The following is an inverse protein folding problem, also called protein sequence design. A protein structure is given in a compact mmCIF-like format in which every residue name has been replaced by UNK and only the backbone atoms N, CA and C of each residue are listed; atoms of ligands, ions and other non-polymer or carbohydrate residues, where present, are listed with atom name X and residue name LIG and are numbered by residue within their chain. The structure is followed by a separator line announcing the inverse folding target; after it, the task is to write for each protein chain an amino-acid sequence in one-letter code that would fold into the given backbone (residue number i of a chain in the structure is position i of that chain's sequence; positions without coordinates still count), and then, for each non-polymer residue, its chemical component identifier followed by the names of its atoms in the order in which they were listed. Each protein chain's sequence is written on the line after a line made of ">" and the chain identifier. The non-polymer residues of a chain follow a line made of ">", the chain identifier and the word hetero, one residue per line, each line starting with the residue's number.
data_IF_319852650170
#
_entry.id   IF_319852650170
#
_cell.length_a   1.000
_cell.length_b   1.000
_cell.length_c   1.000
_cell.angle_alpha   90.00
_cell.angle_beta   90.00
_cell.angle_gamma   90.00
#
_symmetry.space_group_name_H-M   'P 1'
#
loop_
_entity.id
_entity.type
_entity.pdbx_description
1 polymer ?
#
# COMPACT_ATOMS: atom_id res chain seq x y z
N UNK A 1 -32.29 -23.10 -7.62
CA UNK A 1 -30.98 -22.05 -8.24
C UNK A 1 -31.06 -20.84 -7.35
N UNK A 2 -29.53 -20.81 -7.04
CA UNK A 2 -29.39 -19.33 -6.75
C UNK A 2 -28.78 -18.36 -7.30
N UNK A 3 -29.49 -17.35 -7.62
CA UNK A 3 -29.31 -15.92 -8.35
C UNK A 3 -27.76 -15.09 -7.62
N UNK A 4 -27.06 -15.92 -8.82
CA UNK A 4 -25.56 -14.69 -8.60
C UNK A 4 -26.31 -13.04 -8.97
N UNK A 5 -26.34 -12.47 -8.09
CA UNK A 5 -26.65 -10.70 -8.35
C UNK A 5 -25.09 -10.63 -8.66
N UNK A 6 -24.58 -10.88 -9.97
CA UNK A 6 -23.60 -9.89 -10.45
C UNK A 6 -23.67 -7.98 -10.38
N UNK A 7 -22.90 -7.96 -9.36
CA UNK A 7 -22.98 -6.54 -9.17
C UNK A 7 -22.55 -5.87 -10.34
N UNK A 8 -22.66 -5.31 -10.69
CA UNK A 8 -22.35 -4.18 -11.79
C UNK A 8 -20.82 -3.77 -10.82
N UNK A 9 -19.85 -4.51 -11.40
CA UNK A 9 -18.49 -3.83 -11.61
C UNK A 9 -18.15 -2.20 -12.06
N UNK A 10 -18.44 -1.06 -11.14
CA UNK A 10 -18.18 0.09 -11.56
C UNK A 10 -17.07 0.28 -12.38
N UNK A 11 -17.23 0.48 -13.61
CA UNK A 11 -16.00 0.50 -14.13
C UNK A 11 -15.48 1.62 -13.66
N UNK A 12 -14.35 0.92 -12.94
CA UNK A 12 -12.94 1.73 -12.69
C UNK A 12 -12.40 2.69 -13.83
N UNK A 13 -13.24 3.95 -13.85
CA UNK A 13 -11.97 4.84 -14.72
C UNK A 13 -10.73 4.55 -14.65
N UNK A 14 -10.02 4.43 -15.51
CA UNK A 14 -8.00 3.96 -15.85
C UNK A 14 -6.86 5.11 -14.94
N UNK A 15 -7.22 5.08 -13.96
CA UNK A 15 -6.21 5.63 -13.34
C UNK A 15 -4.65 6.03 -13.89
N UNK A 16 -4.92 7.58 -15.04
CA UNK A 16 -3.69 7.78 -15.84
C UNK A 16 -2.79 8.19 -14.57
N UNK A 17 -1.22 8.00 -14.82
CA UNK A 17 -0.28 8.33 -14.47
C UNK A 17 0.69 9.20 -15.25
N UNK A 18 0.40 10.40 -14.67
CA UNK A 18 1.51 11.05 -15.52
C UNK A 18 2.72 11.31 -15.35
N UNK A 19 4.01 11.59 -16.19
CA UNK A 19 5.57 11.04 -16.43
C UNK A 19 6.21 11.69 -14.83
N UNK A 20 5.37 12.39 -14.29
CA UNK A 20 6.48 13.22 -12.89
C UNK A 20 5.97 12.11 -12.00
N UNK A 21 4.83 11.61 -11.82
CA UNK A 21 4.40 10.38 -11.07
C UNK A 21 5.05 9.58 -11.31
N UNK A 22 5.32 8.78 -12.09
CA UNK A 22 6.11 7.61 -12.70
C UNK A 22 7.76 7.78 -12.60
N UNK A 23 8.38 9.11 -12.69
CA UNK A 23 9.77 9.57 -12.40
C UNK A 23 9.74 9.71 -11.01
N UNK A 24 9.14 10.26 -10.16
CA UNK A 24 9.11 10.16 -8.55
C UNK A 24 8.59 8.60 -8.35
N UNK A 25 8.33 7.74 -8.58
CA UNK A 25 8.13 5.97 -8.11
C UNK A 25 9.22 5.76 -8.43
N UNK A 26 10.06 5.47 -9.77
CA UNK A 26 11.13 5.01 -10.49
C UNK A 26 12.24 5.41 -9.37
N UNK A 27 12.52 7.33 -8.76
CA UNK A 27 13.34 6.88 -7.87
C UNK A 27 12.97 6.43 -6.61
N UNK A 28 12.18 6.68 -6.14
CA UNK A 28 11.44 5.82 -4.52
C UNK A 28 11.93 3.96 -4.72
N UNK A 29 11.47 3.65 -6.04
CA UNK A 29 12.25 2.48 -5.91
C UNK A 29 13.19 2.10 -6.24
N UNK A 30 14.10 2.58 -6.79
CA UNK A 30 15.39 3.16 -6.89
C UNK A 30 16.69 2.86 -5.77
N UNK A 31 15.53 3.11 -4.59
CA UNK A 31 16.45 3.19 -3.18
C UNK A 31 16.57 1.80 -2.67
N UNK A 32 17.93 1.64 -2.01
CA UNK A 32 18.50 0.26 -1.73
C UNK A 32 17.54 -0.64 -0.58
N UNK A 33 16.55 0.49 0.04
CA UNK A 33 15.76 -0.27 1.08
C UNK A 33 14.71 -0.80 0.52
N UNK A 34 14.19 -0.90 -0.94
CA UNK A 34 13.23 -0.54 -1.59
C UNK A 34 13.64 -1.72 -2.56
N UNK A 35 14.93 -2.75 -2.86
CA UNK A 35 14.98 -3.65 -3.49
C UNK A 35 14.27 -5.06 -2.93
N UNK A 36 14.46 -5.76 -3.71
CA UNK A 36 14.25 -7.23 -3.45
C UNK A 36 15.56 -7.85 -2.38
N UNK A 37 14.94 -8.23 -1.40
CA UNK A 37 15.82 -8.91 -0.41
C UNK A 37 16.19 -7.95 0.61
N UNK A 38 15.83 -6.52 0.62
CA UNK A 38 16.73 -5.55 1.34
C UNK A 38 15.66 -6.12 2.84
N UNK A 39 16.77 -5.52 3.97
CA UNK A 39 16.13 -5.84 4.94
C UNK A 39 15.01 -5.05 5.99
N UNK A 40 13.39 -5.83 5.55
CA UNK A 40 12.08 -4.66 6.37
C UNK A 40 12.06 -5.26 7.74
N UNK A 41 12.85 -5.53 8.92
CA UNK A 41 13.01 -5.53 10.06
C UNK A 41 12.04 -4.40 10.68
N UNK A 42 12.67 -2.88 10.00
CA UNK A 42 11.91 -1.99 10.48
C UNK A 42 10.84 -1.92 10.14
N UNK A 43 10.00 -2.24 9.56
CA UNK A 43 8.39 -2.07 9.03
C UNK A 43 7.39 -2.77 10.12
N UNK A 44 8.09 -3.76 10.51
CA UNK A 44 7.49 -4.89 11.60
C UNK A 44 7.72 -4.12 13.22
N UNK A 45 8.41 -3.46 12.80
CA UNK A 45 9.02 -2.32 14.49
C UNK A 45 8.14 -1.17 13.84
N UNK A 46 7.97 -0.64 13.03
CA UNK A 46 6.84 0.39 12.94
C UNK A 46 5.55 0.28 13.38
N UNK A 47 5.14 -0.96 12.56
CA UNK A 47 3.47 -1.48 12.55
C UNK A 47 3.38 -2.12 14.31
N UNK A 48 4.10 -2.33 15.41
CA UNK A 48 3.54 -2.51 16.51
C UNK A 48 4.08 -1.32 17.31
N UNK A 49 5.03 -0.46 16.71
CA UNK A 49 5.02 0.92 17.46
C UNK A 49 3.52 1.47 17.52
N UNK A 50 3.02 1.55 16.25
CA UNK A 50 1.44 2.14 16.09
C UNK A 50 0.41 1.44 16.69
N UNK A 51 0.40 -0.06 16.70
CA UNK A 51 -0.30 -0.61 17.34
C UNK A 51 -0.65 -0.45 18.79
N UNK A 52 0.70 -0.26 19.31
CA UNK A 52 0.87 0.08 20.75
C UNK A 52 0.25 1.35 21.16
N UNK A 53 0.54 2.17 20.52
CA UNK A 53 0.18 3.99 20.36
C UNK A 53 -1.10 3.94 20.70
N UNK A 54 -2.12 3.17 19.51
CA UNK A 54 -3.19 3.49 19.28
C UNK A 54 -4.10 2.70 20.72
N UNK A 55 -3.63 1.27 20.86
CA UNK A 55 -3.68 0.74 22.08
C UNK A 55 -3.87 1.47 23.24
N UNK A 56 -3.04 2.10 23.41
CA UNK A 56 -2.80 3.15 24.70
C UNK A 56 -3.72 4.41 24.72
N UNK A 57 -3.89 5.19 23.52
CA UNK A 57 -4.90 5.90 23.39
C UNK A 57 -6.54 5.86 23.25
N UNK A 58 -6.83 4.76 23.13
CA UNK A 58 -8.11 4.11 23.27
C UNK A 58 -8.83 3.58 23.89
N UNK A 59 -7.55 3.55 25.33
CA UNK A 59 -8.42 3.08 26.48
C UNK A 59 -8.54 4.58 27.75
#
# INVERSE_FOLDING_TARGET
>A
MKSRRRGKSAARTPVELDEGYLRAVKKLESLPQNQSGADKSWVERAIRGWRDHYARVSR
#
